data_IF_608289437688
#
_entry.id   IF_608289437688
#
_cell.length_a   1.000
_cell.length_b   1.000
_cell.length_c   1.000
_cell.angle_alpha   90.00
_cell.angle_beta   90.00
_cell.angle_gamma   90.00
#
_symmetry.space_group_name_H-M   'P 1'
#
loop_
_entity.id
_entity.type
_entity.pdbx_description
1 polymer ?
#
# COMPACT_ATOMS: atom_id res chain seq x y z
N UNK A 1 29.81 -8.87 11.79
CA UNK A 1 28.33 -8.86 10.69
C UNK A 1 27.78 -9.89 11.44
N UNK A 2 26.58 -9.78 11.08
CA UNK A 2 25.41 -10.90 11.59
C UNK A 2 25.70 -11.86 10.59
N UNK A 3 25.31 -13.26 11.43
CA UNK A 3 24.91 -14.13 10.54
C UNK A 3 23.74 -14.76 9.55
N UNK A 4 23.38 -15.02 8.86
CA UNK A 4 22.85 -15.60 7.90
C UNK A 4 22.43 -16.98 7.41
N UNK A 5 22.91 -17.80 8.51
CA UNK A 5 23.21 -19.25 8.27
C UNK A 5 22.06 -20.25 7.83
N UNK A 6 20.68 -20.13 8.84
CA UNK A 6 19.87 -20.31 9.25
C UNK A 6 18.90 -19.84 8.12
N UNK A 7 18.90 -18.65 7.73
CA UNK A 7 18.19 -18.04 6.33
C UNK A 7 18.14 -18.71 5.71
N UNK A 8 19.48 -19.17 4.56
CA UNK A 8 20.04 -19.25 3.97
C UNK A 8 19.61 -20.70 3.74
N UNK A 9 19.51 -21.64 4.56
CA UNK A 9 19.33 -22.99 4.95
C UNK A 9 17.89 -23.22 4.85
N UNK A 10 16.77 -22.24 4.84
CA UNK A 10 15.70 -22.35 5.20
C UNK A 10 15.25 -22.24 3.78
N UNK A 11 15.92 -21.08 3.08
CA UNK A 11 15.51 -20.42 1.69
C UNK A 11 15.72 -21.61 0.72
N UNK A 12 17.03 -22.39 1.25
CA UNK A 12 17.12 -23.38 0.21
C UNK A 12 16.24 -24.54 0.01
N UNK A 13 15.41 -24.61 1.28
CA UNK A 13 14.53 -25.26 1.61
C UNK A 13 13.33 -25.03 1.00
N UNK A 14 12.78 -24.09 0.88
CA UNK A 14 12.12 -23.36 0.27
C UNK A 14 11.48 -23.24 -1.07
N UNK A 15 12.45 -23.01 -1.85
CA UNK A 15 12.86 -23.26 -3.09
C UNK A 15 12.43 -24.28 -4.19
N UNK A 16 12.72 -25.61 -3.71
CA UNK A 16 11.89 -26.55 -4.12
C UNK A 16 10.05 -26.41 -3.90
N UNK A 17 9.82 -26.29 -3.11
CA UNK A 17 8.43 -26.10 -2.60
C UNK A 17 7.52 -25.10 -3.27
N UNK A 18 8.40 -23.62 -3.00
CA UNK A 18 7.68 -22.59 -3.16
C UNK A 18 8.23 -21.57 -4.88
N UNK A 19 7.46 -20.80 -5.68
CA UNK A 19 7.77 -20.72 -6.77
C UNK A 19 9.08 -19.48 -6.24
N UNK A 20 10.22 -19.77 -6.33
CA UNK A 20 10.91 -18.75 -6.17
C UNK A 20 11.71 -19.00 -4.63
N UNK A 21 10.98 -19.64 -3.62
CA UNK A 21 11.06 -19.80 -2.30
C UNK A 21 10.17 -18.84 -1.51
N UNK A 22 9.30 -18.26 -1.86
CA UNK A 22 8.41 -17.13 -1.26
C UNK A 22 7.02 -17.47 -2.34
N UNK A 23 5.88 -16.87 -1.20
CA UNK A 23 4.34 -16.52 -1.86
C UNK A 23 3.92 -15.04 -1.71
N UNK A 24 5.04 -14.06 -2.23
CA UNK A 24 5.18 -12.87 -2.87
C UNK A 24 6.51 -12.37 -3.43
N UNK A 25 6.80 -12.25 -4.78
CA UNK A 25 7.93 -12.10 -4.97
C UNK A 25 8.81 -11.07 -4.73
N UNK A 26 8.69 -9.58 -3.97
CA UNK A 26 9.67 -8.93 -3.64
C UNK A 26 10.64 -9.70 -2.12
N UNK A 27 9.99 -10.27 -1.70
CA UNK A 27 10.37 -11.07 -0.46
C UNK A 27 11.56 -11.79 -0.41
N UNK A 28 11.71 -12.36 -1.95
CA UNK A 28 12.94 -13.21 -2.59
C UNK A 28 14.02 -12.69 -2.44
N UNK A 29 14.23 -10.85 -2.42
CA UNK A 29 15.27 -10.04 -2.15
C UNK A 29 16.33 -10.07 -3.25
N UNK A 30 15.64 -10.11 -4.27
CA UNK A 30 16.73 -10.33 -5.96
C UNK A 30 16.96 -8.40 -6.62
N UNK A 31 15.96 -7.98 -6.09
CA UNK A 31 16.45 -6.59 -6.42
C UNK A 31 17.33 -5.95 -4.87
N UNK A 32 18.03 -6.52 -4.77
CA UNK A 32 19.07 -6.13 -3.41
C UNK A 32 19.81 -7.16 -3.60
N UNK A 33 19.86 -8.14 -4.44
CA UNK A 33 21.42 -9.05 -4.77
C UNK A 33 21.49 -9.95 -3.54
N UNK A 34 20.67 -10.27 -2.36
CA UNK A 34 21.07 -11.27 -1.77
C UNK A 34 19.71 -12.08 -1.17
N UNK A 35 19.66 -13.36 -0.31
CA UNK A 35 19.00 -14.09 -0.20
C UNK A 35 17.88 -13.60 1.09
N UNK A 36 16.85 -13.72 1.27
CA UNK A 36 16.24 -13.08 2.32
C UNK A 36 16.45 -13.80 3.43
N UNK A 37 16.12 -12.96 4.42
CA UNK A 37 16.42 -13.32 5.85
C UNK A 37 15.01 -14.07 6.26
N UNK A 38 14.86 -14.98 7.13
CA UNK A 38 13.71 -15.65 7.49
C UNK A 38 13.29 -15.51 9.09
N UNK A 39 12.68 -15.13 9.09
CA UNK A 39 11.71 -14.13 10.31
C UNK A 39 11.33 -14.98 11.22
N UNK A 40 11.09 -15.23 12.50
CA UNK A 40 11.12 -15.95 13.57
C UNK A 40 9.36 -14.87 14.61
N UNK A 41 9.64 -13.85 14.86
CA UNK A 41 8.90 -13.23 15.96
C UNK A 41 8.99 -12.03 15.93
N UNK A 42 7.82 -11.17 15.95
CA UNK A 42 7.94 -10.02 15.72
C UNK A 42 7.42 -9.24 17.05
N UNK A 43 8.07 -8.03 17.45
CA UNK A 43 7.33 -7.33 18.91
C UNK A 43 7.36 -5.51 18.72
N UNK A 44 6.50 -4.83 19.38
CA UNK A 44 6.91 -3.54 18.62
C UNK A 44 7.09 -3.17 17.39
N UNK A 45 8.30 -2.20 17.17
CA UNK A 45 9.20 -1.94 16.01
C UNK A 45 9.89 -2.81 16.00
N UNK A 46 10.43 -3.99 16.50
CA UNK A 46 11.37 -4.73 16.30
C UNK A 46 10.78 -6.56 15.32
N UNK A 47 11.40 -6.61 14.42
CA UNK A 47 12.09 -7.54 13.82
C UNK A 47 12.60 -8.65 14.28
N UNK A 48 12.59 -10.22 14.37
CA UNK A 48 13.62 -10.99 14.88
C UNK A 48 13.32 -12.35 13.86
N UNK A 49 14.90 -12.45 13.62
CA UNK A 49 14.90 -13.95 12.45
C UNK A 49 15.71 -15.02 13.42
N UNK A 50 15.64 -16.18 11.98
CA UNK A 50 15.76 -17.40 12.51
C UNK A 50 16.85 -17.45 13.66
N UNK A 51 17.95 -16.82 12.79
CA UNK A 51 19.03 -16.56 13.11
C UNK A 51 19.80 -15.84 14.48
N UNK A 52 18.65 -15.18 14.97
CA UNK A 52 18.36 -14.07 16.17
C UNK A 52 18.97 -13.37 16.21
N UNK A 53 19.41 -12.25 14.99
CA UNK A 53 19.08 -10.80 14.89
C UNK A 53 18.09 -10.57 14.91
N UNK A 54 18.20 -8.85 15.96
CA UNK A 54 16.90 -8.43 15.90
C UNK A 54 17.29 -6.64 14.79
N UNK A 55 16.45 -6.56 14.91
CA UNK A 55 16.25 -5.37 13.63
C UNK A 55 14.86 -4.34 14.18
N UNK A 56 15.10 -3.46 13.38
CA UNK A 56 14.06 -1.63 13.77
C UNK A 56 13.19 -2.25 12.32
N UNK A 57 12.05 -2.44 12.29
CA UNK A 57 11.39 -2.64 11.61
C UNK A 57 11.01 -2.18 10.69
N UNK A 58 11.08 -1.05 9.24
CA UNK A 58 10.04 -0.27 8.93
C UNK A 58 9.39 -0.69 7.47
N UNK A 59 9.46 -2.09 7.55
CA UNK A 59 8.44 -2.59 6.19
C UNK A 59 6.91 -3.00 7.36
N UNK A 60 7.10 -3.64 8.16
CA UNK A 60 5.94 -3.35 9.08
C UNK A 60 4.72 -4.70 8.53
N UNK A 61 5.17 -5.38 7.71
CA UNK A 61 4.11 -6.41 6.71
C UNK A 61 3.56 -5.71 5.36
N UNK A 62 4.50 -4.43 5.51
CA UNK A 62 3.81 -3.61 3.79
C UNK A 62 2.56 -2.75 4.46
N UNK A 63 2.85 -2.25 5.10
CA UNK A 63 1.90 -1.24 5.95
C UNK A 63 0.52 -1.67 7.15
N UNK A 64 0.26 -3.08 7.10
CA UNK A 64 -0.78 -3.24 7.76
C UNK A 64 -0.04 -3.06 9.45
N UNK A 65 0.61 -3.23 9.90
CA UNK A 65 1.30 -3.02 11.41
C UNK A 65 1.46 -1.78 12.00
N UNK A 66 0.23 -1.14 11.71
CA UNK A 66 0.24 1.02 12.45
C UNK A 66 0.43 0.36 13.63
N UNK A 67 0.06 -0.52 14.35
CA UNK A 67 0.74 -0.51 16.13
C UNK A 67 1.59 -1.21 16.33
N UNK A 68 2.43 -1.41 15.24
CA UNK A 68 3.41 -2.63 15.70
C UNK A 68 3.17 -3.92 15.85
N UNK A 69 4.38 -4.79 16.07
CA UNK A 69 4.11 -5.97 15.90
C UNK A 69 3.49 -6.60 17.27
N UNK A 70 2.90 -7.61 17.03
CA UNK A 70 2.22 -8.61 18.39
C UNK A 70 1.63 -7.53 19.22
N UNK A 71 0.63 -6.22 18.89
CA UNK A 71 0.13 -4.94 19.69
C UNK A 71 -0.63 -6.32 20.78
N UNK A 72 -0.29 -5.71 22.12
CA UNK A 72 -1.16 -6.79 23.30
C UNK A 72 -2.30 -7.08 23.28
N UNK A 73 -3.43 -5.77 22.84
CA UNK A 73 -5.04 -5.92 22.86
C UNK A 73 -5.25 -6.21 21.83
N UNK A 74 -4.74 -6.46 20.78
CA UNK A 74 -4.95 -7.59 19.42
C UNK A 74 -4.63 -8.78 19.24
N UNK A 75 -4.03 -9.05 20.36
CA UNK A 75 -3.45 -10.26 20.53
C UNK A 75 -4.41 -11.02 21.69
N UNK A 76 -4.63 -10.64 22.56
CA UNK A 76 -5.54 -10.59 23.72
C UNK A 76 -7.10 -11.14 23.32
N UNK A 77 -7.39 -9.99 22.16
CA UNK A 77 -8.90 -9.92 21.51
C UNK A 77 -9.06 -11.57 20.14
N UNK A 78 -8.07 -11.38 19.78
CA UNK A 78 -7.67 -12.15 18.42
C UNK A 78 -7.91 -14.36 19.67
N UNK A 79 -6.76 -14.50 20.93
CA UNK A 79 -6.90 -15.07 21.35
C UNK A 79 -8.24 -15.56 22.17
N UNK A 80 -9.27 -14.53 22.67
CA UNK A 80 -10.78 -14.76 22.51
C UNK A 80 -11.04 -15.11 21.73
N UNK A 81 -11.17 -14.63 20.48
CA UNK A 81 -11.90 -14.90 19.41
C UNK A 81 -12.12 -16.73 18.76
N UNK A 82 -10.42 -16.40 18.52
CA UNK A 82 -10.18 -17.86 17.76
C UNK A 82 -10.75 -19.12 19.09
N UNK A 83 -11.30 -18.76 20.26
CA UNK A 83 -11.84 -19.47 21.13
C UNK A 83 -13.14 -19.88 20.57
N UNK A 84 -14.16 -19.10 20.21
CA UNK A 84 -15.25 -19.05 19.80
C UNK A 84 -15.52 -19.53 17.93
N UNK A 85 -14.38 -19.80 17.19
CA UNK A 85 -14.68 -20.21 16.36
C UNK A 85 -14.07 -19.09 15.21
N UNK A 86 -13.34 -20.14 14.34
CA UNK A 86 -12.67 -18.79 13.10
C UNK A 86 -13.14 -18.66 11.67
N UNK A 87 -14.33 -19.11 11.50
CA UNK A 87 -15.33 -18.95 10.75
C UNK A 87 -16.37 -19.98 10.28
N UNK A 88 -17.71 -18.69 10.21
CA UNK A 88 -19.14 -19.19 10.46
C UNK A 88 -19.74 -19.60 9.46
N UNK A 89 -19.67 -18.96 7.66
CA UNK A 89 -20.74 -18.99 7.10
C UNK A 89 -21.44 -18.58 7.08
N UNK A 90 -21.34 -17.56 7.95
CA UNK A 90 -23.14 -16.99 8.62
C UNK A 90 -22.63 -15.68 8.86
N UNK A 91 -22.96 -14.47 9.34
CA UNK A 91 -23.21 -13.34 9.68
C UNK A 91 -22.85 -12.82 10.95
N UNK A 92 -21.87 -11.87 11.15
CA UNK A 92 -21.74 -11.62 12.53
C UNK A 92 -21.69 -10.35 12.90
N UNK A 93 -21.84 -9.98 14.33
CA UNK A 93 -22.43 -8.96 14.86
C UNK A 93 -20.55 -8.02 14.62
N UNK A 94 -19.72 -8.74 14.41
CA UNK A 94 -18.34 -8.56 14.23
C UNK A 94 -17.80 -7.45 12.35
N UNK A 95 -18.98 -8.39 11.94
CA UNK A 95 -18.79 -7.59 10.47
C UNK A 95 -19.70 -5.82 10.68
N UNK A 96 -20.42 -5.79 11.59
CA UNK A 96 -21.24 -4.78 11.54
C UNK A 96 -20.05 -3.59 12.64
N UNK A 97 -19.63 -4.20 13.31
CA UNK A 97 -18.94 -3.10 14.40
C UNK A 97 -17.43 -2.89 13.38
N UNK A 98 -17.19 -3.51 12.72
CA UNK A 98 -15.90 -2.55 11.84
C UNK A 98 -16.29 -2.05 10.75
N UNK A 99 -17.54 -2.43 10.33
CA UNK A 99 -18.31 -1.66 8.83
C UNK A 99 -18.64 -0.03 9.56
N UNK A 100 -19.47 0.10 10.68
CA UNK A 100 -19.66 1.43 11.40
C UNK A 100 -18.64 2.44 11.54
N UNK A 101 -17.22 1.70 12.34
CA UNK A 101 -16.37 2.38 12.78
C UNK A 101 -15.58 2.40 11.52
N UNK A 102 -15.35 1.96 10.08
CA UNK A 102 -15.33 2.51 8.65
C UNK A 102 -15.84 3.46 8.48
N UNK A 103 -16.88 3.50 8.46
CA UNK A 103 -17.99 4.57 7.75
C UNK A 103 -17.43 5.41 8.56
N UNK A 104 -17.57 5.76 9.86
CA UNK A 104 -17.71 7.01 10.77
C UNK A 104 -16.45 7.57 9.88
N UNK A 105 -15.31 7.08 10.26
CA UNK A 105 -13.82 6.97 9.28
C UNK A 105 -13.57 8.11 8.17
N UNK A 106 -14.10 7.00 7.66
CA UNK A 106 -14.06 7.35 5.90
C UNK A 106 -14.95 8.32 5.01
N UNK A 107 -14.29 9.28 5.01
CA UNK A 107 -15.54 10.47 4.70
C UNK A 107 -16.21 9.84 3.07
N UNK A 108 -15.68 9.32 2.33
CA UNK A 108 -16.43 8.84 1.10
C UNK A 108 -17.59 7.62 1.23
N UNK A 109 -17.62 6.96 2.41
CA UNK A 109 -18.47 5.87 2.86
C UNK A 109 -19.20 5.58 3.35
N UNK A 110 -20.57 5.23 2.99
CA UNK A 110 -21.65 5.33 3.36
C UNK A 110 -22.36 3.58 3.27
N UNK A 111 -21.91 2.93 2.67
CA UNK A 111 -21.80 1.65 2.52
C UNK A 111 -20.29 1.04 2.38
N UNK A 112 -20.30 -0.42 3.04
CA UNK A 112 -18.89 -0.92 2.72
C UNK A 112 -19.41 -2.55 2.99
N UNK A 113 -18.72 -3.04 1.72
CA UNK A 113 -18.30 -4.28 1.61
C UNK A 113 -17.11 -4.96 1.77
N UNK A 114 -16.66 -6.03 2.84
CA UNK A 114 -15.62 -6.78 2.88
C UNK A 114 -15.32 -8.12 2.06
N UNK A 115 -14.07 -8.01 2.12
CA UNK A 115 -13.63 -8.64 1.23
C UNK A 115 -12.15 -9.10 2.03
N UNK A 116 -11.17 -10.47 1.06
CA UNK A 116 -10.05 -10.62 1.97
C UNK A 116 -8.29 -10.07 1.37
N UNK A 117 -8.66 -9.65 0.74
CA UNK A 117 -7.77 -8.53 0.14
C UNK A 117 -7.76 -7.57 -0.70
N UNK A 118 -6.72 -6.80 -0.66
CA UNK A 118 -7.15 -5.27 -1.46
C UNK A 118 -6.59 -5.44 -3.13
N UNK A 119 -6.30 -6.72 -3.15
CA UNK A 119 -6.99 -7.31 -4.81
C UNK A 119 -8.50 -7.60 -5.47
N UNK A 120 -8.79 -8.20 -4.47
CA UNK A 120 -10.29 -8.19 -4.39
C UNK A 120 -11.22 -7.06 -4.03
N UNK A 121 -10.59 -6.40 -3.29
CA UNK A 121 -11.38 -4.72 -3.53
C UNK A 121 -11.37 -3.90 -4.63
N UNK A 122 -10.02 -4.00 -5.06
CA UNK A 122 -10.00 -3.28 -5.88
C UNK A 122 -10.92 -3.94 -7.59
N UNK A 123 -10.71 -4.95 -7.43
CA UNK A 123 -11.20 -6.11 -8.60
C UNK A 123 -12.74 -5.92 -8.42
N UNK A 124 -13.42 -5.80 -7.26
CA UNK A 124 -14.64 -6.01 -7.16
C UNK A 124 -15.34 -4.22 -7.26
N UNK A 125 -14.54 -3.38 -6.84
CA UNK A 125 -15.10 -1.70 -6.98
C UNK A 125 -14.72 -1.55 -8.93
N UNK A 126 -13.63 -2.31 -9.73
CA UNK A 126 -13.95 -1.78 -11.20
C UNK A 126 -14.84 -2.25 -11.72
N UNK A 127 -15.45 -4.12 -11.39
CA UNK A 127 -16.64 -4.55 -11.25
C UNK A 127 -17.86 -3.58 -11.33
N UNK A 128 -17.76 -3.14 -10.15
CA UNK A 128 -18.70 -2.41 -9.74
C UNK A 128 -19.04 -0.78 -10.75
N UNK A 129 -18.00 -0.28 -10.92
CA UNK A 129 -17.73 0.84 -11.28
C UNK A 129 -18.14 0.24 -13.14
N UNK A 130 -18.03 -0.13 -13.65
CA UNK A 130 -18.21 -1.16 -15.05
C UNK A 130 -19.71 -0.89 -14.90
N UNK A 131 -20.48 -2.02 -13.88
CA UNK A 131 -21.32 -2.28 -13.86
C UNK A 131 -22.63 -1.39 -13.64
N UNK A 132 -22.51 -0.03 -12.72
CA UNK A 132 -23.11 0.88 -12.91
C UNK A 132 -23.34 2.08 -13.72
N UNK A 133 -22.20 2.35 -14.32
CA UNK A 133 -22.10 3.15 -15.49
C UNK A 133 -22.58 2.89 -16.55
N UNK A 134 -22.43 1.52 -16.92
CA UNK A 134 -22.83 0.79 -18.31
C UNK A 134 -21.35 0.77 -19.42
N UNK A 135 -20.18 1.52 -18.74
CA UNK A 135 -19.20 1.54 -19.40
C UNK A 135 -18.59 0.45 -19.31
N UNK A 136 -17.44 0.49 -19.92
CA UNK A 136 -15.70 -0.74 -20.15
C UNK A 136 -14.70 -0.38 -19.45
N UNK A 137 -14.41 1.15 -20.13
CA UNK A 137 -12.60 1.34 -19.82
C UNK A 137 -12.62 1.90 -18.27
N UNK A 138 -11.52 1.42 -17.66
CA UNK A 138 -10.58 2.27 -16.94
C UNK A 138 -9.47 2.74 -17.12
N UNK A 139 -9.22 3.81 -16.36
CA UNK A 139 -7.98 4.89 -16.27
C UNK A 139 -7.33 4.60 -14.94
N UNK A 140 -6.40 4.48 -15.09
CA UNK A 140 -5.28 4.33 -14.17
C UNK A 140 -3.87 4.80 -14.14
N UNK A 141 -2.96 5.14 -13.68
CA UNK A 141 -1.86 6.17 -13.78
C UNK A 141 -0.19 4.69 -13.39
N UNK A 142 0.69 5.01 -14.04
CA UNK A 142 1.74 4.19 -14.35
C UNK A 142 2.25 4.35 -13.06
N UNK A 143 2.86 3.21 -12.65
CA UNK A 143 3.91 3.12 -10.81
C UNK A 143 2.81 2.80 -10.01
N UNK A 144 1.48 3.39 -10.11
CA UNK A 144 0.25 2.70 -9.26
C UNK A 144 0.30 1.60 -9.57
N UNK A 145 -0.22 0.45 -8.15
CA UNK A 145 -0.20 -0.79 -7.90
C UNK A 145 -1.71 -1.31 -7.46
N UNK A 146 -2.45 -1.74 -8.00
CA UNK A 146 -3.85 -2.13 -6.92
C UNK A 146 -4.14 -3.61 -7.18
N UNK A 147 -2.95 -4.49 -6.86
CA UNK A 147 -3.40 -5.65 -7.10
C UNK A 147 -3.25 -6.70 -8.42
N UNK A 148 -3.35 -7.88 -8.18
CA UNK A 148 -2.75 -8.70 -9.49
C UNK A 148 -4.20 -9.31 -10.40
N UNK A 149 -5.09 -8.73 -10.20
CA UNK A 149 -6.63 -8.86 -11.23
C UNK A 149 -6.01 -8.19 -12.50
N UNK A 150 -6.69 -9.06 -13.94
CA UNK A 150 -6.05 -9.20 -15.13
C UNK A 150 -6.33 -7.53 -15.50
N UNK A 151 -7.47 -6.63 -15.21
CA UNK A 151 -7.73 -5.63 -15.30
C UNK A 151 -6.78 -4.59 -15.00
N UNK A 152 -6.00 -4.98 -14.14
CA UNK A 152 -4.49 -4.28 -13.43
C UNK A 152 -3.32 -4.61 -14.05
N UNK A 153 -3.36 -5.42 -14.07
CA UNK A 153 -1.91 -6.31 -14.58
C UNK A 153 -1.11 -5.40 -16.03
N UNK A 154 -1.76 -4.22 -15.97
CA UNK A 154 -0.86 -3.26 -17.08
C UNK A 154 -0.43 -2.30 -17.30
N UNK A 155 0.77 -2.73 -18.29
CA UNK A 155 1.82 -1.72 -18.62
C UNK A 155 1.58 -0.47 -19.12
N UNK A 156 2.17 0.79 -19.14
CA UNK A 156 2.17 2.06 -20.08
C UNK A 156 2.59 1.16 -21.62
N UNK A 157 1.68 1.67 -22.65
CA UNK A 157 2.44 1.72 -24.27
C UNK A 157 3.16 3.10 -24.61
N UNK A 158 3.01 3.31 -25.81
CA UNK A 158 4.29 4.19 -26.19
C UNK A 158 2.78 5.79 -26.54
N UNK A 159 2.98 6.72 -26.05
CA UNK A 159 1.76 7.77 -26.01
C UNK A 159 1.43 8.69 -25.08
N UNK A 160 0.54 9.54 -24.91
CA UNK A 160 0.29 10.74 -24.16
C UNK A 160 -1.16 9.86 -23.19
N UNK A 161 -1.81 9.20 -23.62
CA UNK A 161 -3.10 8.66 -23.03
C UNK A 161 -2.96 6.57 -24.04
N UNK A 162 -2.38 5.75 -23.43
CA UNK A 162 -2.69 4.77 -23.77
C UNK A 162 -3.35 3.30 -23.53
N UNK A 163 -3.96 2.66 -24.43
CA UNK A 163 -4.63 1.72 -24.55
C UNK A 163 -3.72 0.61 -24.07
N UNK A 164 -3.31 0.23 -22.95
CA UNK A 164 -2.91 -0.96 -22.06
C UNK A 164 -2.30 -2.23 -22.55
N UNK A 165 -1.24 -2.78 -22.68
CA UNK A 165 -0.61 -3.49 -22.11
C UNK A 165 -0.22 -4.40 -21.65
N UNK A 166 -0.40 -5.89 -21.40
CA UNK A 166 -0.47 -6.85 -20.59
C UNK A 166 1.08 -6.52 -19.98
N UNK A 167 0.80 -6.92 -18.36
CA UNK A 167 2.32 -6.84 -18.06
C UNK A 167 2.80 -7.91 -17.50
N UNK A 168 2.09 -8.55 -18.01
CA UNK A 168 2.22 -10.45 -16.88
C UNK A 168 1.06 -11.42 -18.20
N UNK A 169 2.54 -12.12 -18.47
CA UNK A 169 2.39 -13.51 -19.33
C UNK A 169 0.50 -13.88 -19.08
N UNK A 170 -0.02 -14.54 -19.46
CA UNK A 170 -1.16 -15.05 -19.36
C UNK A 170 -2.60 -13.69 -18.83
N UNK A 171 -2.16 -12.90 -19.22
CA UNK A 171 -3.16 -11.82 -19.03
C UNK A 171 -4.08 -11.14 -20.31
N UNK A 172 -5.27 -11.81 -20.69
CA UNK A 172 -5.52 -11.81 -22.53
C UNK A 172 -5.35 -9.97 -23.19
N UNK A 173 -4.99 -9.61 -23.97
CA UNK A 173 -5.16 -8.27 -24.77
C UNK A 173 -6.13 -7.74 -24.69
N UNK A 174 -7.64 -8.49 -25.58
CA UNK A 174 -8.56 -8.28 -25.05
C UNK A 174 -9.20 -7.78 -23.34
N UNK A 175 -8.59 -8.15 -22.51
CA UNK A 175 -8.77 -7.53 -21.15
C UNK A 175 -7.76 -6.32 -20.84
N UNK A 176 -7.05 -6.24 -21.36
CA UNK A 176 -5.64 -5.07 -20.96
C UNK A 176 -5.90 -3.91 -21.60
N UNK A 177 -6.84 -3.86 -23.45
CA UNK A 177 -7.60 -3.12 -24.51
C UNK A 177 -8.61 -2.22 -23.22
N UNK A 178 -9.18 -2.92 -22.36
CA UNK A 178 -10.21 -1.93 -21.34
C UNK A 178 -9.28 -1.05 -20.15
N UNK A 179 -7.78 -0.83 -20.14
CA UNK A 179 -7.63 -0.29 -19.12
C UNK A 179 -6.63 0.81 -20.04
N UNK A 180 -6.81 1.87 -19.59
CA UNK A 180 -5.91 3.22 -20.36
C UNK A 180 -5.11 3.45 -19.17
N UNK A 181 -3.85 3.77 -19.73
CA UNK A 181 -2.56 4.55 -18.32
C UNK A 181 -2.00 5.41 -18.49
N UNK A 182 -1.86 6.59 -18.08
CA UNK A 182 -1.07 7.74 -18.21
C UNK A 182 -0.50 8.28 -16.84
N UNK A 183 0.80 9.29 -16.99
CA UNK A 183 1.90 9.25 -15.89
C UNK A 183 0.94 10.35 -14.81
N UNK A 184 1.20 9.26 -13.15
CA UNK A 184 0.60 9.84 -12.02
C UNK A 184 1.25 11.68 -12.03
N UNK A 185 0.15 12.25 -11.78
CA UNK A 185 1.21 13.88 -11.57
C UNK A 185 0.58 14.60 -13.10
N UNK A 186 0.47 14.03 -14.00
CA UNK A 186 0.19 14.81 -15.18
C UNK A 186 -1.20 14.85 -15.55
N UNK A 187 -1.69 15.95 -15.40
CA UNK A 187 -3.02 16.82 -15.61
C UNK A 187 -3.65 16.35 -17.16
N UNK A 188 -2.73 16.86 -17.99
CA UNK A 188 -2.79 16.94 -19.27
C UNK A 188 -2.78 15.90 -20.12
N UNK A 189 -2.70 14.39 -19.17
CA UNK A 189 -2.93 12.83 -19.95
C UNK A 189 -3.84 12.83 -19.84
N UNK A 190 -4.51 12.99 -18.44
CA UNK A 190 -5.53 12.76 -18.31
C UNK A 190 -6.15 13.52 -18.70
N UNK A 191 -6.66 14.57 -19.01
CA UNK A 191 -7.98 15.82 -20.21
C UNK A 191 -7.64 14.61 -21.62
N UNK A 192 -6.51 14.68 -21.87
CA UNK A 192 -6.89 14.08 -22.90
C UNK A 192 -7.36 12.97 -22.91
N UNK A 193 -7.06 11.88 -22.08
CA UNK A 193 -7.95 10.27 -21.73
C UNK A 193 -9.46 10.85 -22.10
N UNK A 194 -9.86 11.90 -21.16
CA UNK A 194 -11.12 11.79 -20.92
C UNK A 194 -11.48 12.29 -22.35
N UNK A 195 -11.25 13.40 -23.14
CA UNK A 195 -11.70 13.98 -24.89
C UNK A 195 -11.45 13.06 -25.64
N UNK A 196 -10.80 11.74 -26.03
CA UNK A 196 -10.44 10.84 -26.49
C UNK A 196 -11.74 9.28 -26.27
N UNK A 197 -11.68 9.27 -25.02
CA UNK A 197 -12.18 7.89 -24.48
C UNK A 197 -13.59 8.56 -23.10
N UNK A 198 -13.75 9.38 -22.76
CA UNK A 198 -14.76 9.95 -21.85
C UNK A 198 -15.95 8.60 -21.86
N UNK A 199 -16.35 8.59 -23.06
CA UNK A 199 -17.81 8.43 -23.16
C UNK A 199 -17.81 6.60 -23.22
N UNK A 200 -17.01 5.98 -22.52
CA UNK A 200 -16.65 4.75 -22.26
C UNK A 200 -15.44 4.28 -20.83
N UNK A 201 -15.52 5.37 -20.09
CA UNK A 201 -14.39 5.24 -18.96
C UNK A 201 -16.03 5.13 -18.15
N UNK A 202 -15.45 4.26 -17.65
CA UNK A 202 -16.55 3.55 -16.02
C UNK A 202 -15.90 4.42 -14.92
N UNK A 203 -14.48 4.41 -14.82
CA UNK A 203 -13.86 4.75 -13.35
C UNK A 203 -12.14 4.95 -13.43
N UNK A 204 -11.92 6.34 -13.32
CA UNK A 204 -10.37 6.53 -12.59
C UNK A 204 -10.35 5.68 -11.25
N UNK A 205 -9.01 5.13 -11.45
CA UNK A 205 -8.58 4.16 -10.25
C UNK A 205 -7.28 5.08 -9.99
N UNK A 206 -6.82 5.33 -8.68
CA UNK A 206 -5.46 6.46 -8.17
C UNK A 206 -5.70 5.88 -6.70
N UNK A 207 -4.16 5.80 -6.70
CA UNK A 207 -3.62 6.02 -5.20
C UNK A 207 -3.56 7.42 -5.10
N UNK A 208 -4.08 7.90 -4.05
CA UNK A 208 -4.16 9.21 -3.35
C UNK A 208 -2.84 9.70 -3.16
N UNK A 209 -1.88 8.62 -2.33
CA UNK A 209 -0.46 9.15 -2.45
C UNK A 209 -0.17 7.46 -3.05
N UNK A 210 0.82 7.74 -3.92
CA UNK A 210 1.49 6.49 -4.43
C UNK A 210 2.13 6.14 -3.97
N UNK A 211 1.91 4.63 -3.56
CA UNK A 211 3.22 4.17 -2.58
C UNK A 211 3.74 2.91 -3.04
N UNK A 212 3.97 2.53 -4.88
CA UNK A 212 4.53 1.79 -5.02
C UNK A 212 5.23 1.98 -5.96
N UNK A 213 5.81 3.28 -5.90
CA UNK A 213 6.79 3.59 -7.10
C UNK A 213 7.59 4.39 -5.76
N UNK A 214 7.63 3.70 -5.00
CA UNK A 214 8.48 4.91 -3.87
C UNK A 214 7.32 5.41 -2.94
N UNK A 215 6.91 6.78 -2.08
CA UNK A 215 6.21 7.25 -1.37
C UNK A 215 6.11 8.61 -2.15
N UNK A 216 5.10 8.75 -3.25
CA UNK A 216 5.08 9.93 -4.22
C UNK A 216 3.46 10.60 -3.70
N UNK A 217 3.56 11.91 -3.44
CA UNK A 217 2.50 12.58 -3.28
C UNK A 217 1.70 12.71 -4.37
N UNK A 218 0.12 13.41 -4.64
CA UNK A 218 -0.11 14.35 -5.45
C UNK A 218 0.62 15.66 -5.51
N UNK A 219 1.42 16.08 -6.46
CA UNK A 219 1.17 17.34 -7.11
C UNK A 219 -0.03 18.30 -6.64
N UNK A 220 -0.17 19.51 -6.16
CA UNK A 220 -1.68 20.73 -5.71
C UNK A 220 -2.22 20.60 -6.95
N UNK A 221 -3.57 20.28 -6.83
CA UNK A 221 -4.36 20.57 -7.47
C UNK A 221 -4.77 19.42 -8.76
N UNK A 222 -4.20 18.26 -8.36
CA UNK A 222 -3.98 17.13 -9.91
C UNK A 222 -5.17 16.24 -9.23
N UNK A 223 -5.28 15.96 -7.74
CA UNK A 223 -6.82 14.97 -7.05
C UNK A 223 -7.80 15.91 -7.54
N UNK A 224 -8.28 17.33 -7.16
CA UNK A 224 -8.91 18.06 -7.30
C UNK A 224 -9.71 18.60 -8.98
N UNK A 225 -8.34 18.20 -9.28
CA UNK A 225 -9.21 18.02 -10.86
C UNK A 225 -9.44 16.84 -11.80
N UNK A 226 -8.86 15.91 -10.66
CA UNK A 226 -9.27 14.38 -10.61
C UNK A 226 -10.83 14.45 -10.88
N UNK A 227 -10.73 14.76 -9.53
CA UNK A 227 -12.84 14.46 -9.62
C UNK A 227 -13.44 15.76 -10.09
N UNK A 228 -13.36 16.68 -10.57
CA UNK A 228 -13.89 17.62 -11.59
C UNK A 228 -14.01 17.03 -12.75
N UNK A 229 -13.07 16.28 -13.35
CA UNK A 229 -13.15 15.88 -15.16
C UNK A 229 -14.05 14.37 -14.73
N UNK A 230 -13.42 13.50 -13.32
CA UNK A 230 -14.66 12.54 -13.38
C UNK A 230 -16.18 12.97 -12.87
N UNK A 231 -16.35 14.08 -12.47
CA UNK A 231 -18.12 14.09 -12.20
C UNK A 231 -18.75 14.93 -13.37
N UNK A 232 -18.05 15.79 -14.20
CA UNK A 232 -18.27 16.29 -15.23
C UNK A 232 -18.84 15.13 -16.07
N UNK A 233 -18.14 14.39 -16.61
CA UNK A 233 -17.83 13.16 -17.20
C UNK A 233 -18.75 11.77 -17.15
N UNK A 234 -19.37 11.78 -15.51
CA UNK A 234 -20.12 11.08 -14.98
C UNK A 234 -19.37 9.53 -14.57
N UNK A 235 -18.11 9.92 -14.96
CA UNK A 235 -17.26 8.76 -14.37
C UNK A 235 -16.82 8.51 -13.43
N UNK A 236 -16.99 7.31 -12.37
CA UNK A 236 -16.15 7.13 -11.17
C UNK A 236 -14.69 7.18 -10.83
N UNK A 237 -14.89 8.34 -9.39
CA UNK A 237 -13.56 8.31 -9.62
C UNK A 237 -13.47 7.59 -7.68
N UNK A 238 -12.20 6.18 -8.20
CA UNK A 238 -11.88 5.30 -7.37
C UNK A 238 -10.82 5.65 -6.72
N UNK A 239 -10.72 6.04 -5.07
CA UNK A 239 -9.56 6.06 -4.38
C UNK A 239 -8.87 4.91 -4.12
N UNK A 240 -7.59 4.24 -4.40
CA UNK A 240 -6.98 2.79 -3.94
C UNK A 240 -6.20 3.49 -2.46
N UNK A 241 -6.91 3.66 -1.56
CA UNK A 241 -6.62 3.70 -0.05
C UNK A 241 -6.21 2.28 0.75
N UNK A 242 -5.94 0.99 -0.17
CA UNK A 242 -5.31 -0.32 0.72
C UNK A 242 -3.91 0.10 1.07
N UNK A 243 -3.46 1.09 0.91
CA UNK A 243 -1.87 1.27 1.66
C UNK A 243 -2.13 2.74 2.18
N UNK A 244 -2.62 3.93 1.99
CA UNK A 244 -2.90 4.64 2.37
C UNK A 244 -3.71 4.87 3.66
N UNK A 245 -4.79 4.34 3.33
CA UNK A 245 -6.29 4.33 4.30
C UNK A 245 -5.61 3.33 5.79
N UNK A 246 -5.77 4.98 6.57
CA UNK A 246 -5.72 5.24 7.87
C UNK A 246 -4.02 4.98 8.52
N UNK A 247 -3.21 5.25 7.35
CA UNK A 247 -2.03 5.32 7.18
C UNK A 247 -1.62 7.23 7.12
N UNK A 248 -2.27 7.51 6.39
CA UNK A 248 -1.47 8.66 5.97
C UNK A 248 -2.52 9.69 6.82
N UNK A 249 -3.56 9.58 7.47
CA UNK A 249 -4.32 10.61 8.13
C UNK A 249 -5.04 9.44 8.55
N UNK A 250 -5.84 10.37 9.99
CA UNK A 250 -7.04 9.85 11.05
C UNK A 250 -8.38 9.19 9.90
N UNK A 251 -8.62 10.13 9.24
CA UNK A 251 -9.40 9.98 8.22
C UNK A 251 -9.52 9.11 6.89
N UNK A 252 -8.10 8.86 6.65
CA UNK A 252 -7.47 8.05 5.44
C UNK A 252 -6.59 9.38 5.17
N UNK A 253 -6.31 9.75 3.82
CA UNK A 253 -5.70 10.51 2.90
C UNK A 253 -6.73 11.21 2.34
N UNK A 254 -8.03 10.44 1.81
CA UNK A 254 -9.31 11.48 1.45
C UNK A 254 -9.39 12.28 2.21
N UNK A 255 -9.45 12.19 3.82
CA UNK A 255 -9.68 13.53 4.59
C UNK A 255 -8.75 14.61 4.58
N UNK A 256 -7.42 13.98 4.92
CA UNK A 256 -6.29 14.71 5.02
C UNK A 256 -6.06 15.75 3.27
N UNK A 257 -6.32 15.27 2.31
CA UNK A 257 -6.19 15.66 0.93
C UNK A 257 -7.31 16.97 0.74
N UNK A 258 -8.50 16.28 1.17
CA UNK A 258 -9.87 17.13 0.99
C UNK A 258 -10.49 17.20 -0.14
N UNK A 259 -10.34 15.71 -0.67
CA UNK A 259 -10.75 15.17 -2.11
C UNK A 259 -11.49 13.60 -1.84
N UNK A 260 -13.05 13.97 -1.84
CA UNK A 260 -13.89 12.67 -2.28
C UNK A 260 -14.38 12.00 -3.05
N UNK A 261 -13.56 10.45 -3.28
CA UNK A 261 -13.77 9.96 -4.16
C UNK A 261 -15.61 9.14 -4.51
N UNK A 262 -16.01 8.78 -5.55
CA UNK A 262 -17.09 7.91 -5.30
C UNK A 262 -17.03 6.76 -4.74
N UNK A 263 -15.99 5.86 -4.74
CA UNK A 263 -15.91 4.84 -3.83
C UNK A 263 -14.11 4.67 -3.77
N UNK A 264 -14.20 3.61 -2.73
CA UNK A 264 -12.86 3.86 -1.74
C UNK A 264 -12.32 2.62 -1.76
N UNK A 265 -11.76 1.81 -2.29
CA UNK A 265 -10.40 0.79 -1.34
C UNK A 265 -9.94 0.58 -0.56
N UNK A 266 -10.12 -0.19 0.38
CA UNK A 266 -9.28 -0.34 2.17
C UNK A 266 -8.59 -2.02 1.89
N UNK A 267 -7.56 -2.05 2.75
CA UNK A 267 -6.69 -3.12 2.80
C UNK A 267 -5.74 -2.79 4.26
N UNK A 268 -5.21 -3.27 4.36
CA UNK A 268 -3.90 -3.86 5.20
C UNK A 268 -4.04 -3.74 6.42
N UNK A 269 -3.61 -2.42 7.05
CA UNK A 269 -4.41 -1.32 8.25
C UNK A 269 -5.57 -2.14 9.07
N UNK A 270 -6.71 -1.87 8.07
CA UNK A 270 -8.09 -2.98 8.14
C UNK A 270 -7.99 -4.10 9.35
N UNK A 271 -7.13 -5.08 8.66
CA UNK A 271 -6.95 -6.28 9.18
C UNK A 271 -5.98 -6.62 10.07
N UNK A 272 -5.30 -5.55 10.82
CA UNK A 272 -4.55 -5.49 11.70
C UNK A 272 -3.19 -6.55 11.47
N UNK A 273 -2.90 -7.05 10.07
CA UNK A 273 -1.77 -7.88 10.35
C UNK A 273 -2.60 -9.32 9.73
N UNK A 274 -4.08 -9.32 9.57
CA UNK A 274 -4.45 -10.24 9.19
C UNK A 274 -4.96 -10.25 7.79
N UNK A 275 -5.50 -11.59 6.74
CA UNK A 275 -6.26 -11.24 5.42
C UNK A 275 -7.45 -10.83 5.42
N UNK A 276 -7.91 -9.30 4.98
CA UNK A 276 -8.76 -8.70 4.52
C UNK A 276 -8.75 -7.37 3.80
N UNK A 277 -9.54 -7.13 3.04
CA UNK A 277 -10.26 -6.06 2.12
C UNK A 277 -11.40 -5.76 2.31
N UNK A 278 -11.45 -4.14 1.73
CA UNK A 278 -13.27 -3.99 1.89
C UNK A 278 -13.33 -2.65 0.42
N UNK A 279 -14.24 -2.58 -0.02
CA UNK A 279 -14.77 -1.56 -0.66
C UNK A 279 -15.81 -1.01 -0.53
N UNK A 280 -16.01 0.49 -0.10
CA UNK A 280 -17.06 1.23 -0.09
C UNK A 280 -17.33 2.69 -0.54
N UNK A 281 -18.47 3.00 -0.52
CA UNK A 281 -18.71 4.56 -1.20
C UNK A 281 -19.86 5.07 -1.12
N UNK A 282 -20.65 5.84 -2.24
CA UNK A 282 -21.88 6.27 -1.67
C UNK A 282 -22.74 5.13 -2.15
N UNK A 283 -24.23 4.91 -1.10
CA UNK A 283 -25.14 4.28 -1.01
C UNK A 283 -25.95 3.58 -2.44
N UNK A 284 -25.88 4.37 -3.38
CA UNK A 284 -26.79 4.27 -4.68
C UNK A 284 -25.56 3.44 -5.76
N UNK A 285 -24.34 3.60 -5.58
CA UNK A 285 -23.27 2.97 -5.84
C UNK A 285 -23.46 1.66 -5.72
N UNK A 286 -23.02 1.44 -3.85
CA UNK A 286 -23.08 0.10 -3.38
C UNK A 286 -23.88 -1.04 -2.91
N UNK A 287 -25.50 -0.20 -3.15
CA UNK A 287 -26.50 -1.33 -3.37
C UNK A 287 -26.72 -1.57 -4.92
N UNK A 288 -26.36 -1.72 -5.91
CA UNK A 288 -25.98 -2.42 -6.97
C UNK A 288 -25.40 -3.86 -6.84
N UNK A 289 -24.62 -3.61 -5.59
CA UNK A 289 -23.88 -5.39 -4.98
C UNK A 289 -25.12 -5.93 -4.90
N UNK A 290 -24.77 -7.37 -5.14
CA UNK A 290 -25.81 -8.56 -5.11
C UNK A 290 -25.63 -8.41 -3.01
N UNK A 291 -26.55 -8.60 -2.82
CA UNK A 291 -28.14 -8.96 -2.70
C UNK A 291 -28.82 -7.77 -3.28
N UNK A 292 -28.59 -6.61 -2.77
CA UNK A 292 -29.50 -5.75 -3.35
C UNK A 292 -29.14 -5.06 -4.62
N UNK A 293 -28.53 -5.41 -5.22
CA UNK A 293 -28.99 -4.85 -6.97
C UNK A 293 -28.12 -6.26 -7.50
N UNK A 294 -27.91 -6.00 -8.89
CA UNK A 294 -27.50 -7.35 -9.85
C UNK A 294 -26.09 -8.27 -10.17
N UNK A 295 -25.15 -7.11 -9.21
CA UNK A 295 -24.05 -7.10 -9.30
C UNK A 295 -23.13 -8.15 -8.87
N UNK A 296 -22.90 -9.30 -9.37
CA UNK A 296 -21.99 -9.89 -8.24
C UNK A 296 -20.35 -9.79 -7.42
N UNK A 297 -20.31 -10.22 -6.16
CA UNK A 297 -19.39 -10.32 -5.31
C UNK A 297 -19.41 -11.68 -4.32
N UNK A 298 -18.69 -12.32 -3.79
CA UNK A 298 -19.17 -13.20 -3.14
C UNK A 298 -17.40 -13.88 -2.74
N UNK A 299 -17.38 -14.41 -1.46
CA UNK A 299 -15.99 -14.78 -0.60
C UNK A 299 -16.75 -15.28 1.00
N UNK A 300 -16.17 -16.63 0.73
CA UNK A 300 -16.54 -17.66 2.10
C UNK A 300 -16.06 -17.09 3.52
N UNK A 301 -14.52 -16.13 2.93
CA UNK A 301 -14.33 -15.99 4.13
C UNK A 301 -13.98 -14.34 4.73
N UNK A 302 -15.07 -13.72 3.52
CA UNK A 302 -15.47 -12.12 3.64
C UNK A 302 -16.22 -12.12 5.21
N UNK A 303 -15.48 -11.24 5.74
CA UNK A 303 -15.93 -10.57 6.94
C UNK A 303 -16.24 -11.76 7.90
N UNK A 304 -14.59 -12.95 8.14
CA UNK A 304 -14.53 -13.57 9.24
C UNK A 304 -14.05 -13.05 10.54
N UNK A 305 -14.50 -13.73 11.50
CA UNK A 305 -14.68 -13.12 12.85
C UNK A 305 -13.49 -12.46 13.60
N UNK A 306 -12.09 -13.38 12.85
CA UNK A 306 -10.99 -13.31 13.60
C UNK A 306 -10.38 -11.60 12.62
N UNK A 307 -10.33 -11.54 11.10
CA UNK A 307 -10.02 -10.43 10.49
C UNK A 307 -11.00 -8.91 11.14
N UNK A 308 -12.23 -9.33 11.30
CA UNK A 308 -12.91 -8.09 12.03
C UNK A 308 -12.47 -8.43 13.15
N UNK A 309 -12.20 -9.01 14.22
CA UNK A 309 -11.69 -8.82 15.59
C UNK A 309 -10.14 -8.06 15.47
N UNK A 310 -9.57 -8.67 14.31
CA UNK A 310 -7.99 -7.79 14.66
C UNK A 310 -8.53 -6.71 14.03
N UNK A 311 -8.95 -6.06 12.97
CA UNK A 311 -9.09 -4.82 12.55
C UNK A 311 -10.38 -3.84 13.39
N UNK A 312 -10.92 -4.06 14.10
CA UNK A 312 -11.96 -3.48 15.21
C UNK A 312 -10.70 -2.54 16.45
N UNK A 313 -10.10 -4.09 16.72
CA UNK A 313 -8.93 -3.95 17.76
C UNK A 313 -8.01 -2.54 16.98
N UNK A 314 -7.39 -3.01 16.27
CA UNK A 314 -6.76 -1.95 15.14
C UNK A 314 -7.26 -0.50 15.00
N UNK A 315 -8.24 -0.46 14.68
CA UNK A 315 -8.74 0.79 14.79
C UNK A 315 -9.31 1.50 15.62
N UNK A 316 -9.57 0.82 16.85
CA UNK A 316 -10.20 1.59 17.97
C UNK A 316 -8.90 1.76 18.58
N UNK A 317 -7.84 1.70 18.63
CA UNK A 317 -6.63 2.20 19.44
C UNK A 317 -6.07 3.48 18.81
N UNK A 318 -6.59 4.11 17.46
CA UNK A 318 -5.76 4.87 16.67
C UNK A 318 -6.30 6.33 16.89
N UNK A 319 -5.95 6.96 17.84
CA UNK A 319 -6.69 8.28 17.68
C UNK A 319 -5.64 9.79 16.90
N UNK A 320 -6.27 10.47 17.14
CA UNK A 320 -5.61 11.84 16.09
C UNK A 320 -4.21 11.89 16.66
N UNK A 321 -3.99 12.03 17.68
CA UNK A 321 -2.57 12.52 18.47
C UNK A 321 -1.49 11.68 18.12
N UNK A 322 -1.81 10.07 17.62
CA UNK A 322 -0.95 9.14 17.18
C UNK A 322 -0.43 9.91 15.37
N UNK A 323 -1.13 10.22 14.64
CA UNK A 323 -0.57 11.10 13.80
C UNK A 323 -0.11 12.19 13.71
N UNK A 324 -0.21 13.13 14.30
CA UNK A 324 0.44 14.01 15.14
C UNK A 324 2.42 13.37 15.31
N UNK A 325 2.25 12.35 15.99
CA UNK A 325 3.57 11.61 16.60
C UNK A 325 4.08 10.73 15.10
N UNK A 326 3.55 10.49 14.35
CA UNK A 326 3.71 10.16 13.16
C UNK A 326 4.40 10.90 12.23
N UNK A 327 3.46 12.35 11.88
CA UNK A 327 3.97 13.09 11.28
C UNK A 327 6.15 13.73 12.11
N UNK A 328 5.30 13.97 13.31
CA UNK A 328 6.76 14.36 14.04
C UNK A 328 7.91 13.29 13.67
N UNK A 329 7.68 11.98 13.78
CA UNK A 329 9.18 10.84 13.33
C UNK A 329 9.54 10.52 12.12
N UNK A 330 8.49 11.12 11.29
CA UNK A 330 8.43 11.29 9.40
C UNK A 330 9.21 12.15 9.30
N UNK A 331 9.32 13.11 9.74
CA UNK A 331 9.98 14.79 9.73
C UNK A 331 11.36 14.69 10.20
N UNK A 332 11.26 13.89 11.64
CA UNK A 332 12.81 13.64 12.09
C UNK A 332 13.41 12.77 11.32
N UNK A 333 13.31 11.35 10.71
CA UNK A 333 13.35 10.84 9.77
C UNK A 333 14.27 11.20 8.40
N UNK A 334 13.08 12.04 7.83
CA UNK A 334 13.34 12.47 7.02
C UNK A 334 14.32 13.19 6.83
N UNK A 335 14.59 14.52 7.58
CA UNK A 335 15.53 15.39 7.67
C UNK A 335 17.00 14.88 8.34
N UNK A 336 17.19 13.88 9.09
CA UNK A 336 18.21 13.12 9.24
C UNK A 336 18.49 12.50 8.06
N UNK A 337 18.05 11.98 7.71
CA UNK A 337 18.17 10.86 6.25
C UNK A 337 18.76 12.09 5.70
N UNK A 338 18.23 12.62 5.25
CA UNK A 338 18.91 14.12 4.22
C UNK A 338 20.21 14.45 4.76
N UNK A 339 20.49 15.32 5.87
CA UNK A 339 21.85 15.63 6.46
C UNK A 339 22.77 14.36 6.18
N UNK A 340 22.41 12.95 6.77
CA UNK A 340 22.71 12.28 6.50
C UNK A 340 23.99 12.06 5.34
N UNK A 341 22.76 12.05 4.32
CA UNK A 341 23.26 12.17 2.59
C UNK A 341 24.02 13.36 2.59
N UNK A 342 24.12 14.33 2.64
CA UNK A 342 24.85 15.77 2.61
C UNK A 342 25.99 15.27 3.03
N UNK A 343 26.10 14.73 3.94
CA UNK A 343 27.47 14.87 4.28
C UNK A 343 28.45 14.50 3.98
N UNK A 344 27.49 13.12 3.05
CA UNK A 344 28.18 12.46 1.76
C UNK A 344 28.46 12.25 0.69
N UNK A 345 28.03 13.36 0.60
CA UNK A 345 27.71 14.01 -1.13
C UNK A 345 26.58 12.72 -1.73
N UNK A 346 25.52 12.33 -0.90
CA UNK A 346 25.23 11.47 -1.75
C UNK A 346 23.89 11.88 -2.64
N UNK A 347 23.59 11.54 -3.59
CA UNK A 347 22.65 12.02 -4.62
C UNK A 347 21.10 11.78 -3.81
N UNK A 348 20.06 12.98 -3.57
CA UNK A 348 18.78 12.04 -2.60
C UNK A 348 17.82 12.73 -3.03
N UNK A 349 16.95 12.17 -2.80
CA UNK A 349 15.30 13.21 -2.68
C UNK A 349 14.32 11.87 -1.63
N UNK A 350 13.60 12.96 -0.95
CA UNK A 350 12.77 12.23 -0.06
C UNK A 350 11.39 12.76 -0.22
N UNK A 351 10.41 11.99 -0.30
CA UNK A 351 9.28 12.44 0.17
C UNK A 351 8.73 11.89 1.30
N UNK A 352 7.46 12.34 1.76
CA UNK A 352 6.86 11.36 3.08
C UNK A 352 4.94 11.98 3.27
N UNK A 353 4.13 10.88 3.27
CA UNK A 353 3.30 11.26 3.77
C UNK A 353 2.70 10.55 4.59
N UNK A 354 2.42 11.35 5.78
CA UNK A 354 1.96 10.54 7.18
C UNK A 354 2.81 9.48 7.69
N UNK A 355 2.52 8.77 8.12
CA UNK A 355 3.96 7.76 8.61
C UNK A 355 4.82 6.40 6.99
N UNK A 356 4.52 6.84 6.51
CA UNK A 356 5.13 6.62 5.59
C UNK A 356 6.83 8.21 4.87
N UNK A 357 7.64 6.76 4.36
CA UNK A 357 8.85 8.16 3.55
C UNK A 357 9.52 6.95 2.68
N UNK A 358 9.65 7.63 1.84
CA UNK A 358 10.28 7.48 0.41
C UNK A 358 11.65 8.60 -0.23
N UNK A 359 12.70 7.38 0.25
CA UNK A 359 13.86 7.63 -0.08
C UNK A 359 14.96 7.40 -1.48
N UNK A 360 15.21 8.16 -2.06
CA UNK A 360 15.60 8.09 -3.39
C UNK A 360 16.69 8.08 -3.70
N UNK A 361 17.92 7.35 -4.29
CA UNK A 361 19.10 7.92 -4.75
C UNK A 361 19.18 8.45 -6.01
N UNK A 362 18.58 9.55 -6.10
CA UNK A 362 18.50 10.26 -7.07
C UNK A 362 17.97 12.63 -6.91
N UNK A 363 19.55 12.87 -7.84
CA UNK A 363 18.68 14.40 -7.86
C UNK A 363 17.61 15.11 -8.20
N UNK A 364 16.75 14.35 -8.73
CA UNK A 364 15.69 14.63 -9.19
C UNK A 364 14.38 14.78 -8.34
N UNK A 365 13.43 15.90 -8.38
CA UNK A 365 12.02 15.73 -7.87
C UNK A 365 11.59 14.68 -8.24
N UNK A 366 10.90 13.59 -7.27
CA UNK A 366 10.24 12.19 -7.44
C UNK A 366 8.80 12.71 -7.22
N UNK A 367 8.13 12.87 -8.63
CA UNK A 367 6.65 12.88 -8.44
C UNK A 367 6.79 12.18 -9.39
N UNK A 368 6.65 11.23 -10.22
CA UNK A 368 5.84 10.03 -10.82
C UNK A 368 7.25 8.91 -10.68
N UNK A 369 6.60 7.98 -11.54
CA UNK A 369 7.55 6.74 -12.03
C UNK A 369 8.43 7.18 -13.02
N UNK A 370 8.66 7.97 -13.69
CA UNK A 370 9.75 8.44 -14.54
C UNK A 370 10.64 8.51 -13.84
N UNK A 371 10.76 9.83 -12.96
CA UNK A 371 11.34 10.02 -11.78
C UNK A 371 12.12 9.54 -11.02
N UNK A 372 10.82 8.81 -10.32
CA UNK A 372 11.39 7.27 -9.37
C UNK A 372 12.60 6.74 -10.19
N UNK A 373 12.45 6.00 -10.99
CA UNK A 373 13.20 5.63 -12.23
C UNK A 373 14.84 5.93 -12.28
N UNK A 374 14.84 7.13 -12.29
CA UNK A 374 16.52 7.66 -12.25
C UNK A 374 17.09 7.19 -11.17
N UNK A 375 16.61 6.43 -10.11
CA UNK A 375 17.09 6.24 -8.62
C UNK A 375 18.46 5.36 -9.18
N UNK A 376 19.83 5.89 -8.65
CA UNK A 376 20.76 5.07 -8.12
C UNK A 376 19.90 3.24 -7.57
N UNK A 377 20.03 2.40 -8.38
CA UNK A 377 19.31 1.12 -8.07
C UNK A 377 20.51 0.54 -7.19
N UNK A 378 21.85 0.60 -7.64
CA UNK A 378 23.24 -0.36 -7.33
C UNK A 378 23.62 0.58 -5.68
N UNK A 379 23.50 1.80 -5.31
CA UNK A 379 23.68 2.35 -4.28
C UNK A 379 22.75 2.01 -3.45
N UNK A 380 21.04 1.95 -4.18
CA UNK A 380 20.13 1.22 -3.20
C UNK A 380 20.31 -0.26 -2.72
N UNK A 381 20.62 -0.67 -3.72
CA UNK A 381 21.17 -2.63 -3.36
C UNK A 381 22.16 -2.39 -1.77
N UNK A 382 23.32 -1.45 -2.08
CA UNK A 382 24.39 -1.38 -1.20
C UNK A 382 23.86 -1.05 0.08
N UNK A 383 23.45 -0.07 0.28
CA UNK A 383 22.59 0.87 1.02
C UNK A 383 21.71 0.14 1.87
N UNK A 384 20.77 -0.66 1.05
CA UNK A 384 19.95 -2.02 2.00
C UNK A 384 20.48 -2.98 2.94
N UNK A 385 21.90 -3.68 2.07
CA UNK A 385 22.80 -4.37 2.93
C UNK A 385 23.54 -4.13 4.09
N UNK A 386 23.93 -3.13 3.87
CA UNK A 386 24.31 -2.22 4.62
C UNK A 386 23.75 -1.96 5.99
N UNK A 387 22.63 -1.05 5.84
CA UNK A 387 21.67 -0.93 6.84
C UNK A 387 20.89 -2.38 7.62
N UNK A 388 20.69 -3.36 7.07
CA UNK A 388 20.45 -4.67 7.13
C UNK A 388 21.66 -5.09 8.30
N UNK A 389 22.76 -5.25 8.23
CA UNK A 389 23.80 -5.66 8.81
C UNK A 389 24.02 -4.29 10.12
N UNK A 390 23.44 -3.55 10.35
CA UNK A 390 23.35 -1.94 11.16
C UNK A 390 22.20 -2.40 12.02
N UNK A 391 21.07 -3.52 11.61
CA UNK A 391 20.30 -3.51 12.27
C UNK A 391 18.59 -3.06 12.19
N UNK A 392 18.57 -2.13 11.39
CA UNK A 392 17.73 -1.49 10.17
C UNK A 392 17.39 -2.79 9.14
N UNK A 393 15.84 -3.13 9.38
CA UNK A 393 14.89 -3.56 8.25
C UNK A 393 14.36 -2.45 7.22
N UNK A 394 14.71 -2.60 6.05
CA UNK A 394 14.18 -1.66 5.16
C UNK A 394 13.54 -2.43 4.02
N UNK A 395 12.26 -1.91 3.18
CA UNK A 395 12.02 -2.62 2.14
C UNK A 395 13.13 -2.89 0.93
N UNK A 396 13.04 -4.56 0.19
CA UNK A 396 14.11 -4.40 -0.45
C UNK A 396 13.87 -3.94 -2.04
N UNK A 397 13.25 -3.02 -2.07
CA UNK A 397 13.13 -2.42 -3.32
C UNK A 397 12.83 -0.97 -3.29
N UNK A 398 13.46 -0.42 -3.98
CA UNK A 398 13.45 1.31 -3.97
C UNK A 398 12.43 1.85 -4.47
N UNK A 399 11.41 1.07 -4.91
CA UNK A 399 9.99 1.58 -5.26
C UNK A 399 8.83 1.28 -4.00
N UNK A 400 9.52 0.77 -3.14
CA UNK A 400 8.55 0.86 -1.69
C UNK A 400 9.33 2.01 -0.64
N UNK A 401 7.94 2.08 0.31
CA UNK A 401 8.30 2.95 0.73
C UNK A 401 8.41 2.72 2.34
N UNK A 402 9.35 2.94 3.45
CA UNK A 402 9.37 2.93 4.59
C UNK A 402 8.00 3.20 5.89
N UNK A 403 7.66 2.45 6.64
CA UNK A 403 6.55 2.84 7.21
C UNK A 403 6.59 2.66 8.80
N UNK A 404 6.10 3.96 9.94
CA UNK A 404 6.21 3.88 10.89
C UNK A 404 5.07 3.66 11.70
N UNK A 405 5.28 2.98 13.10
CA UNK A 405 4.25 2.48 14.10
C UNK A 405 4.15 3.33 14.79
N UNK A 406 2.96 3.14 15.85
CA UNK A 406 2.83 3.66 17.36
C UNK A 406 4.11 3.40 17.88
N UNK A 407 4.65 2.40 17.78
CA UNK A 407 5.76 1.49 18.99
C UNK A 407 7.07 2.50 18.28
N UNK A 408 7.35 2.86 17.70
CA UNK A 408 8.20 3.94 16.64
C UNK A 408 8.87 4.73 17.94
N UNK A 409 10.22 4.99 18.46
CA UNK A 409 9.95 6.05 19.09
C UNK A 409 11.55 6.42 18.76
N UNK A 410 11.65 8.50 19.33
CA UNK A 410 12.81 8.97 18.73
C UNK A 410 14.30 8.54 18.97
N UNK A 411 14.35 7.59 19.53
CA UNK A 411 15.57 6.80 20.04
C UNK A 411 15.62 5.47 18.35
N UNK A 412 14.66 4.69 18.41
CA UNK A 412 14.79 4.26 16.93
C UNK A 412 15.22 5.04 15.51
N UNK A 413 14.45 6.32 15.43
CA UNK A 413 14.81 6.96 14.48
C UNK A 413 16.44 7.32 14.23
N UNK A 414 17.11 7.66 15.67
CA UNK A 414 18.42 8.29 15.92
C UNK A 414 18.85 7.17 15.15
N UNK A 415 18.92 5.91 15.86
CA UNK A 415 19.55 5.03 15.83
C UNK A 415 19.63 4.33 14.05
N UNK A 416 18.58 5.00 13.56
CA UNK A 416 18.27 4.61 12.03
C UNK A 416 19.03 5.43 11.03
N UNK A 417 19.02 6.43 11.83
CA UNK A 417 19.96 7.92 11.30
C UNK A 417 21.51 7.38 11.26
N UNK A 418 21.73 6.76 12.29
CA UNK A 418 23.29 6.41 12.71
C UNK A 418 23.52 5.41 12.18
N UNK A 419 22.79 4.55 11.61
CA UNK A 419 23.36 3.41 10.58
C UNK A 419 22.85 4.01 9.07
N UNK A 420 22.34 5.08 9.33
CA UNK A 420 22.26 5.30 7.33
C UNK A 420 23.84 6.49 7.09
N UNK A 421 24.08 7.19 8.33
CA UNK A 421 25.62 7.54 8.36
C UNK A 421 26.28 6.41 7.38
N UNK A 422 26.86 5.69 8.68
CA UNK A 422 27.44 4.26 8.22
C UNK A 422 27.69 4.05 6.82
N UNK A 423 26.21 3.65 6.27
CA UNK A 423 26.22 3.49 5.21
C UNK A 423 26.35 4.07 3.79
N UNK A 424 25.68 5.42 4.41
CA UNK A 424 26.53 6.23 2.71
C UNK A 424 27.82 6.34 2.97
N UNK A 425 29.20 6.42 4.05
CA UNK A 425 30.00 6.43 4.23
C UNK A 425 30.86 4.98 3.48
N UNK A 426 30.15 4.27 3.20
CA UNK A 426 30.25 3.27 2.36
C UNK A 426 30.17 2.81 0.83
N UNK A 427 29.16 3.97 0.25
CA UNK A 427 28.71 4.14 -0.81
C UNK A 427 29.94 5.26 -2.09
N UNK A 428 31.09 5.91 -1.33
CA UNK A 428 31.53 6.68 -1.96
C UNK A 428 32.95 5.68 -2.25
#
# INVERSE_FOLDING_TARGET
MRSYTKSQEAFAKAKPVMPGGVNSPVRAFKSVKMDPVFMERGQGSRIYDIDGNEYIDYVLSWGPLILGHADEQVVAALKEAVEKGTSFGAPSELETKLAELVIERVPSIEVVRMVNSGTEATMSALRLARGYTGRNKILKFVGCYHGHGDSLLIKAGSGVATLGLPDSPGVPESVAQNTLTVPYNDIESVRYAFENFGDDLAGVIVEPVAGNMGVVPPEPGFLEELRTLTEENGTLLIFDEVMTGFRVGYNCAQGKLGVTPDLTCLGKVIGGGLPVGAYGGKREIMEQIAPAGPIYQAGTLSGNPLAMTAGYETLSQLTPENYDQFEALAERLAHGLSEAAKKYEIPHSINRAGSMVGFFFTDEKVVNFEKASTANLDFFTRYFQEMLNQGISLPPSQFEGMFLSTKHTEADIDKTIAAAEIAFSKLK
#
